data_IF_469287901731
#
_entry.id   IF_469287901731
#
_cell.length_a   1.000
_cell.length_b   1.000
_cell.length_c   1.000
_cell.angle_alpha   90.00
_cell.angle_beta   90.00
_cell.angle_gamma   90.00
#
_symmetry.space_group_name_H-M   'P 1'
#
loop_
_entity.id
_entity.type
_entity.pdbx_description
1 polymer ?
#
# COMPACT_ATOMS: atom_id res chain seq x y z
N UNK A 1 2.44 -17.17 13.54
CA UNK A 1 1.73 -16.14 14.62
C UNK A 1 0.12 -15.94 14.07
N UNK A 2 -0.67 -15.66 12.97
CA UNK A 2 -1.82 -14.87 12.85
C UNK A 2 -2.71 -16.34 13.25
N UNK A 3 -2.72 -17.41 13.19
CA UNK A 3 -3.26 -18.55 13.64
C UNK A 3 -3.36 -18.70 15.50
N UNK A 4 -1.71 -18.06 16.39
CA UNK A 4 -1.71 -17.83 17.43
C UNK A 4 -2.90 -16.59 17.75
N UNK A 5 -3.03 -15.53 17.31
CA UNK A 5 -3.35 -14.33 17.22
C UNK A 5 -4.65 -14.81 17.48
N UNK A 6 -5.52 -15.67 16.12
CA UNK A 6 -7.10 -15.88 16.09
C UNK A 6 -8.04 -16.97 17.22
N UNK A 7 -6.41 -17.88 17.16
CA UNK A 7 -6.84 -18.87 18.48
C UNK A 7 -6.88 -18.03 19.85
N UNK A 8 -6.20 -17.35 20.32
CA UNK A 8 -6.37 -16.59 21.24
C UNK A 8 -7.44 -15.39 21.66
N UNK A 9 -7.55 -14.83 20.69
CA UNK A 9 -8.83 -13.69 20.64
C UNK A 9 -10.12 -14.41 20.80
N UNK A 10 -10.22 -15.32 20.17
CA UNK A 10 -11.52 -16.16 20.11
C UNK A 10 -12.08 -16.93 21.09
N UNK A 11 -10.73 -17.36 22.03
CA UNK A 11 -10.96 -17.72 23.20
C UNK A 11 -11.10 -17.13 24.39
N UNK A 12 -10.58 -15.89 24.21
CA UNK A 12 -10.41 -14.88 25.10
C UNK A 12 -12.04 -14.36 25.10
N UNK A 13 -12.75 -13.94 23.89
CA UNK A 13 -13.69 -13.61 23.62
C UNK A 13 -14.94 -14.33 24.14
N UNK A 14 -14.79 -15.73 24.12
CA UNK A 14 -15.76 -16.97 24.71
C UNK A 14 -15.82 -17.07 25.94
N UNK A 15 -14.65 -16.33 26.88
CA UNK A 15 -14.51 -16.98 27.69
C UNK A 15 -15.08 -15.50 28.86
N UNK A 16 -14.31 -14.20 27.84
CA UNK A 16 -15.24 -13.09 28.78
C UNK A 16 -16.97 -12.81 28.56
N UNK A 17 -17.42 -13.28 27.30
CA UNK A 17 -18.89 -13.27 26.70
C UNK A 17 -19.75 -14.32 27.78
N UNK A 18 -18.64 -15.69 28.34
CA UNK A 18 -19.29 -16.47 29.12
C UNK A 18 -19.66 -16.09 30.36
N UNK A 19 -18.33 -15.18 31.82
CA UNK A 19 -18.20 -14.70 32.19
C UNK A 19 -18.76 -13.79 32.59
N UNK A 20 -19.34 -12.69 31.62
CA UNK A 20 -20.31 -11.46 31.56
C UNK A 20 -21.54 -12.08 31.21
N UNK A 21 -21.95 -12.82 30.84
CA UNK A 21 -23.56 -13.42 30.32
C UNK A 21 -23.89 -12.84 28.48
N UNK A 22 -22.80 -12.42 27.98
CA UNK A 22 -23.25 -12.33 26.76
C UNK A 22 -22.59 -13.09 25.62
N UNK A 23 -23.53 -14.27 25.80
CA UNK A 23 -23.28 -15.54 25.02
C UNK A 23 -24.32 -15.44 23.85
N UNK A 24 -25.43 -15.06 23.88
CA UNK A 24 -26.38 -14.61 23.21
C UNK A 24 -25.44 -13.34 21.84
N UNK A 25 -25.29 -12.43 22.84
CA UNK A 25 -24.86 -11.35 22.05
C UNK A 25 -23.59 -11.86 21.26
N UNK A 26 -22.93 -12.62 21.56
CA UNK A 26 -21.40 -13.25 20.71
C UNK A 26 -21.94 -13.74 19.59
N UNK A 27 -22.84 -14.74 19.84
CA UNK A 27 -23.24 -15.45 18.93
C UNK A 27 -24.44 -14.79 17.61
N UNK A 28 -24.55 -13.75 18.15
CA UNK A 28 -25.27 -12.91 17.37
C UNK A 28 -24.16 -12.35 16.26
N UNK A 29 -23.17 -11.75 17.26
CA UNK A 29 -21.81 -11.02 16.75
C UNK A 29 -21.40 -11.87 15.38
N UNK A 30 -20.89 -13.01 16.01
CA UNK A 30 -20.26 -14.04 14.65
C UNK A 30 -21.55 -13.86 13.58
N UNK A 31 -22.47 -14.30 13.56
CA UNK A 31 -23.23 -14.11 12.25
C UNK A 31 -23.40 -13.10 11.76
N UNK A 32 -23.73 -12.02 12.19
CA UNK A 32 -23.40 -10.57 11.74
C UNK A 32 -22.42 -10.16 10.87
N UNK A 33 -21.28 -10.98 11.85
CA UNK A 33 -19.97 -10.48 11.66
C UNK A 33 -19.95 -11.13 9.83
N UNK A 34 -20.42 -12.25 9.83
CA UNK A 34 -19.98 -13.38 8.81
C UNK A 34 -20.49 -12.53 7.40
N UNK A 35 -21.81 -12.03 7.93
CA UNK A 35 -22.71 -11.46 6.73
C UNK A 35 -22.53 -10.46 6.21
N UNK A 36 -22.42 -9.45 7.26
CA UNK A 36 -21.46 -8.01 6.91
C UNK A 36 -20.18 -8.37 5.93
N UNK A 37 -19.46 -9.15 6.26
CA UNK A 37 -18.11 -9.33 5.34
C UNK A 37 -18.65 -10.13 3.79
N UNK A 38 -19.56 -10.59 3.52
CA UNK A 38 -20.10 -10.74 2.46
C UNK A 38 -20.03 -9.59 1.92
N UNK A 39 -21.29 -9.10 2.34
CA UNK A 39 -21.90 -7.98 1.55
C UNK A 39 -20.99 -6.35 1.46
N UNK A 40 -19.89 -6.60 2.39
CA UNK A 40 -18.99 -5.51 2.08
C UNK A 40 -18.00 -5.87 0.83
N UNK A 41 -17.26 -7.08 0.83
CA UNK A 41 -16.95 -7.93 -0.61
C UNK A 41 -17.26 -7.32 -1.73
N UNK A 42 -19.02 -7.76 -1.88
CA UNK A 42 -19.67 -7.58 -2.88
C UNK A 42 -19.73 -6.05 -3.23
N UNK A 43 -19.62 -5.11 -2.52
CA UNK A 43 -20.13 -3.39 -2.31
C UNK A 43 -17.99 -3.51 -3.06
N UNK A 44 -17.38 -3.56 -2.64
CA UNK A 44 -15.63 -3.33 -3.03
C UNK A 44 -15.60 -4.19 -4.51
N UNK A 45 -16.46 -5.00 -5.04
CA UNK A 45 -16.17 -5.65 -6.62
C UNK A 45 -16.01 -4.62 -7.74
N UNK A 46 -17.06 -3.49 -7.89
CA UNK A 46 -17.55 -2.45 -8.46
C UNK A 46 -16.54 -1.36 -8.61
N UNK A 47 -15.92 -1.15 -7.80
CA UNK A 47 -14.44 -0.38 -7.26
C UNK A 47 -13.39 -0.24 -7.73
N UNK A 48 -13.34 -1.72 -6.81
CA UNK A 48 -11.91 -2.62 -7.33
C UNK A 48 -11.68 -3.06 -8.77
N UNK A 49 -12.31 -3.17 -9.61
CA UNK A 49 -12.88 -3.68 -10.74
C UNK A 49 -12.33 -1.83 -11.41
N UNK A 50 -13.18 -0.67 -11.45
CA UNK A 50 -12.89 0.11 -12.13
C UNK A 50 -11.68 0.74 -11.91
N UNK A 51 -10.76 0.91 -10.31
CA UNK A 51 -9.44 1.11 -10.54
C UNK A 51 -8.89 0.55 -11.08
N UNK A 52 -8.25 -0.87 -10.79
CA UNK A 52 -7.48 -1.89 -11.58
C UNK A 52 -7.75 -1.77 -13.13
N UNK A 53 -8.82 -1.68 -13.83
CA UNK A 53 -8.87 -1.40 -15.05
C UNK A 53 -8.42 -0.12 -15.32
N UNK A 54 -8.54 0.72 -14.53
CA UNK A 54 -7.92 2.89 -15.00
C UNK A 54 -6.01 2.13 -14.74
N UNK A 55 -5.98 1.59 -13.56
CA UNK A 55 -4.29 1.36 -13.64
C UNK A 55 -3.34 0.28 -14.69
N UNK A 56 -4.48 -0.52 -15.40
CA UNK A 56 -4.35 -1.41 -16.55
C UNK A 56 -3.95 -0.63 -17.77
N UNK A 57 -4.90 0.28 -18.19
CA UNK A 57 -4.72 1.54 -18.83
C UNK A 57 -2.79 1.96 -18.78
N UNK A 58 -2.96 2.85 -17.77
CA UNK A 58 -1.71 3.23 -17.33
C UNK A 58 -0.49 1.88 -17.93
N UNK A 59 -0.58 1.17 -17.19
CA UNK A 59 0.38 -0.11 -18.41
C UNK A 59 0.27 -0.25 -19.38
N UNK A 60 -0.59 -0.50 -20.10
CA UNK A 60 -0.52 -0.85 -21.37
C UNK A 60 0.05 0.69 -22.65
N UNK A 61 -0.34 1.51 -21.44
CA UNK A 61 -0.13 2.99 -22.24
C UNK A 61 1.86 3.36 -22.08
N UNK A 62 2.74 1.59 -21.09
CA UNK A 62 4.02 2.18 -20.70
C UNK A 62 4.15 3.64 -19.43
N UNK A 63 3.24 3.83 -18.46
CA UNK A 63 3.49 4.78 -18.22
C UNK A 63 4.19 3.77 -16.85
N UNK A 64 4.25 2.91 -16.43
CA UNK A 64 5.07 2.11 -15.70
C UNK A 64 6.49 2.18 -15.70
N UNK A 65 6.96 1.95 -17.32
CA UNK A 65 8.33 2.46 -17.87
C UNK A 65 8.74 3.48 -17.73
N UNK A 66 8.17 4.66 -17.58
CA UNK A 66 8.22 6.22 -17.20
C UNK A 66 9.20 6.51 -16.07
N UNK A 67 7.45 5.71 -15.37
CA UNK A 67 8.18 6.35 -13.61
C UNK A 67 9.33 5.10 -13.44
N UNK A 68 9.35 4.07 -13.76
CA UNK A 68 10.95 3.56 -13.40
C UNK A 68 12.19 3.92 -14.05
N UNK A 69 11.93 4.96 -15.71
CA UNK A 69 13.26 5.59 -15.72
C UNK A 69 13.33 7.11 -14.86
N UNK A 70 12.30 7.39 -14.14
CA UNK A 70 12.34 8.43 -13.38
C UNK A 70 13.21 8.12 -11.90
N UNK A 71 12.69 6.67 -11.58
CA UNK A 71 12.91 6.58 -10.13
C UNK A 71 14.43 5.78 -10.40
N UNK A 72 15.07 5.38 -11.73
CA UNK A 72 16.21 4.83 -12.13
C UNK A 72 17.63 5.19 -11.24
N UNK A 73 17.62 6.93 -11.09
CA UNK A 73 18.59 7.70 -10.68
C UNK A 73 18.48 8.00 -8.88
N UNK A 74 17.57 7.52 -8.27
CA UNK A 74 17.18 7.92 -6.99
C UNK A 74 17.31 6.71 -6.51
N UNK A 75 17.17 5.87 -6.85
CA UNK A 75 17.45 4.23 -6.75
C UNK A 75 18.75 4.03 -6.72
N UNK A 76 19.49 4.15 -7.68
CA UNK A 76 21.11 4.05 -7.56
C UNK A 76 21.50 4.44 -6.36
N UNK A 77 21.18 5.58 -6.06
CA UNK A 77 22.35 6.57 -5.13
C UNK A 77 21.71 5.78 -3.55
N UNK A 78 20.90 5.10 -3.81
CA UNK A 78 20.13 4.01 -2.54
C UNK A 78 20.91 2.61 -2.54
N UNK A 79 21.48 2.12 -3.77
CA UNK A 79 22.11 1.25 -3.92
C UNK A 79 23.62 1.29 -4.36
N UNK A 80 24.62 1.59 -3.50
CA UNK A 80 25.95 1.91 -4.17
C UNK A 80 26.30 1.08 -4.12
N UNK A 81 26.44 0.01 -3.49
CA UNK A 81 27.17 -1.57 -3.68
C UNK A 81 26.85 -1.91 -4.94
N UNK A 82 25.82 -1.92 -6.01
CA UNK A 82 25.63 -2.46 -7.02
C UNK A 82 26.19 -1.79 -8.46
N UNK A 83 26.32 -2.65 -9.50
CA UNK A 83 26.96 -2.43 -10.78
C UNK A 83 25.57 -1.29 -11.61
N UNK A 84 26.10 -0.37 -12.19
CA UNK A 84 25.57 0.47 -12.67
C UNK A 84 24.47 -0.12 -13.81
N UNK A 85 24.69 -1.50 -14.14
CA UNK A 85 23.74 -2.41 -14.97
C UNK A 85 23.05 -3.18 -14.20
N UNK A 86 23.05 -3.56 -13.17
CA UNK A 86 22.56 -4.65 -12.39
C UNK A 86 21.07 -5.00 -12.99
N UNK A 87 20.54 -6.13 -13.04
CA UNK A 87 19.21 -6.16 -12.93
C UNK A 87 18.65 -6.17 -12.31
N UNK A 88 19.35 -6.27 -10.85
CA UNK A 88 18.64 -6.38 -9.47
C UNK A 88 18.01 -4.47 -9.47
N UNK A 89 18.56 -3.77 -10.09
CA UNK A 89 18.73 -2.79 -9.91
C UNK A 89 17.17 -2.32 -10.85
N UNK A 90 17.03 -2.83 -12.01
CA UNK A 90 15.68 -2.91 -12.83
C UNK A 90 14.80 -3.54 -12.54
N UNK A 91 14.80 -4.36 -11.95
CA UNK A 91 13.85 -5.76 -11.10
C UNK A 91 13.32 -4.34 -9.46
N UNK A 92 14.11 -3.72 -8.93
CA UNK A 92 13.70 -2.87 -7.93
C UNK A 92 12.54 -1.96 -8.10
N UNK A 93 13.18 -1.25 -9.69
CA UNK A 93 12.97 0.05 -10.02
C UNK A 93 11.38 -0.20 -10.22
N UNK A 94 11.18 -1.49 -11.48
CA UNK A 94 9.96 -2.37 -11.38
C UNK A 94 9.12 -2.32 -10.23
N UNK A 95 9.54 -3.16 -9.50
CA UNK A 95 8.66 -3.75 -8.47
C UNK A 95 8.33 -2.48 -7.57
N UNK A 96 9.03 -0.93 -6.93
CA UNK A 96 8.65 0.01 -6.46
C UNK A 96 7.55 1.04 -7.25
N UNK A 97 7.96 0.88 -8.82
CA UNK A 97 6.70 1.46 -9.51
C UNK A 97 5.30 0.52 -9.45
N UNK A 98 5.75 -0.44 -9.56
CA UNK A 98 4.17 -1.36 -9.09
C UNK A 98 3.48 -0.99 -8.04
N UNK A 99 3.61 -1.19 -6.93
CA UNK A 99 3.50 -0.73 -5.76
C UNK A 99 3.13 0.98 -5.50
N UNK A 100 4.09 2.11 -6.57
CA UNK A 100 3.33 3.00 -6.23
C UNK A 100 1.80 3.49 -6.65
N UNK A 101 1.64 2.28 -8.02
CA UNK A 101 -0.13 2.31 -8.45
C UNK A 101 -0.71 1.37 -7.74
N UNK A 102 0.00 0.91 -6.49
CA UNK A 102 -1.22 0.13 -6.27
C UNK A 102 -1.03 -1.45 -6.47
N UNK A 103 -0.12 -1.99 -7.11
CA UNK A 103 -0.52 -3.37 -7.95
C UNK A 103 0.72 -4.19 -7.40
N UNK A 104 0.02 -4.43 -5.78
CA UNK A 104 0.33 -5.29 -5.06
C UNK A 104 1.11 -6.72 -5.25
N UNK A 105 -0.34 -7.00 -6.55
CA UNK A 105 -0.05 -8.45 -6.59
C UNK A 105 0.88 -8.94 -7.96
N UNK A 106 1.25 -7.77 -8.36
CA UNK A 106 2.10 -7.59 -10.12
C UNK A 106 3.30 -7.26 -9.15
N UNK A 107 3.61 -6.58 -8.02
CA UNK A 107 4.68 -5.69 -7.93
C UNK A 107 5.58 -7.11 -7.06
N UNK A 108 4.79 -8.39 -6.65
CA UNK A 108 5.48 -9.47 -5.79
C UNK A 108 6.41 -9.90 -6.53
N UNK A 109 6.35 -10.11 -8.39
CA UNK A 109 6.87 -11.25 -9.21
C UNK A 109 8.53 -10.32 -9.31
N UNK A 110 8.35 -9.30 -9.37
CA UNK A 110 9.52 -7.82 -9.39
C UNK A 110 10.17 -7.83 -7.79
N UNK A 111 9.56 -7.69 -6.70
CA UNK A 111 10.30 -7.93 -5.86
C UNK A 111 11.18 -9.56 -5.41
N UNK A 112 10.39 -10.57 -5.56
CA UNK A 112 11.47 -11.72 -5.82
C UNK A 112 11.99 -11.98 -6.64
N UNK A 113 12.35 -11.49 -7.85
CA UNK A 113 13.33 -10.91 -8.84
C UNK A 113 14.27 -10.45 -8.39
N UNK A 114 14.11 -9.07 -7.84
CA UNK A 114 14.88 -8.44 -7.01
C UNK A 114 15.61 -9.24 -6.00
N UNK A 115 15.14 -9.46 -5.29
CA UNK A 115 15.87 -10.31 -3.98
C UNK A 115 16.81 -11.61 -4.74
N UNK A 116 16.64 -12.36 -6.36
CA UNK A 116 16.88 -13.23 -6.58
C UNK A 116 18.32 -12.42 -6.99
N UNK A 117 17.95 -11.39 -8.19
CA UNK A 117 19.19 -10.92 -8.33
C UNK A 117 20.11 -10.12 -7.43
N UNK A 118 19.94 -9.67 -6.16
CA UNK A 118 20.23 -8.93 -4.98
C UNK A 118 21.16 -10.41 -4.41
N UNK A 119 21.09 -11.43 -4.37
CA UNK A 119 21.67 -12.52 -4.30
C UNK A 119 22.91 -13.76 -4.78
N UNK A 120 22.66 -13.19 -5.85
CA UNK A 120 23.78 -13.14 -6.90
C UNK A 120 25.15 -12.63 -6.71
N UNK A 121 24.70 -11.91 -5.92
CA UNK A 121 26.03 -10.23 -5.62
C UNK A 121 26.04 -10.76 -3.77
N UNK A 122 25.05 -11.73 -2.96
CA UNK A 122 25.74 -12.34 -1.43
C UNK A 122 26.91 -13.25 -1.32
N UNK A 123 27.52 -12.95 -0.94
CA UNK A 123 29.04 -13.69 -0.36
C UNK A 123 28.52 -14.57 0.62
N UNK A 124 27.77 -14.61 1.44
CA UNK A 124 27.12 -15.69 2.33
C UNK A 124 25.84 -16.21 2.40
N UNK A 125 25.27 -16.94 1.59
CA UNK A 125 24.04 -17.76 1.24
C UNK A 125 23.77 -17.41 2.88
N UNK A 126 22.05 -17.39 2.95
CA UNK A 126 21.36 -17.18 4.23
C UNK A 126 21.42 -16.21 5.03
N UNK A 127 22.25 -15.22 4.93
CA UNK A 127 22.43 -14.12 5.38
C UNK A 127 21.66 -12.60 4.98
N UNK A 128 21.34 -11.95 4.98
CA UNK A 128 20.69 -10.29 4.29
C UNK A 128 21.85 -9.58 3.83
N UNK A 129 22.07 -9.26 3.02
CA UNK A 129 22.85 -7.79 2.71
C UNK A 129 22.54 -6.85 2.70
N UNK A 130 23.08 -5.44 3.49
CA UNK A 130 22.29 -4.26 3.30
C UNK A 130 21.70 -3.92 1.74
N UNK A 131 21.76 -4.53 1.17
CA UNK A 131 21.18 -3.78 -0.46
C UNK A 131 19.51 -4.70 -0.38
N UNK A 132 19.68 -5.77 0.18
CA UNK A 132 18.58 -6.65 0.85
C UNK A 132 18.05 -5.89 1.40
N UNK A 133 18.35 -5.39 3.04
CA UNK A 133 17.55 -4.66 3.55
C UNK A 133 16.93 -3.04 3.08
N UNK A 134 17.65 -2.72 2.57
CA UNK A 134 17.16 -1.71 1.59
C UNK A 134 16.03 -1.20 1.40
N UNK A 135 15.51 -2.61 0.47
CA UNK A 135 15.30 -2.71 -0.70
C UNK A 135 13.87 -2.97 0.39
N UNK A 136 13.97 -4.18 1.06
CA UNK A 136 12.38 -4.35 2.29
C UNK A 136 12.35 -3.42 2.40
N UNK A 137 12.68 -2.55 3.51
CA UNK A 137 12.43 -1.08 4.22
C UNK A 137 12.05 -0.38 3.28
N UNK A 138 12.72 -0.05 2.11
CA UNK A 138 11.70 0.61 0.76
C UNK A 138 10.50 0.06 0.88
N UNK A 139 10.27 -1.31 0.44
CA UNK A 139 9.18 -1.90 0.10
C UNK A 139 7.75 -1.88 1.23
N UNK A 140 8.34 -1.99 2.63
CA UNK A 140 7.33 -1.99 3.43
C UNK A 140 6.52 -0.52 3.73
N UNK A 141 7.38 -0.01 3.87
CA UNK A 141 7.26 1.87 3.72
C UNK A 141 6.22 2.50 2.70
N UNK A 142 6.02 1.24 1.62
CA UNK A 142 4.98 1.61 0.42
C UNK A 142 4.54 3.16 0.32
N UNK A 143 5.58 3.78 -0.48
CA UNK A 143 5.01 5.07 -1.42
C UNK A 143 4.23 4.62 -2.04
N UNK A 144 2.39 4.65 -1.87
CA UNK A 144 1.60 4.74 -2.54
C UNK A 144 1.23 6.14 -3.38
N UNK A 145 1.12 6.41 -4.32
CA UNK A 145 0.90 7.37 -5.07
C UNK A 145 -0.77 7.71 -5.56
N UNK A 146 -1.72 6.19 -5.62
CA UNK A 146 -3.08 5.65 -5.30
C UNK A 146 -3.55 4.56 -4.52
N UNK A 147 -3.98 4.74 -3.23
CA UNK A 147 -4.02 4.16 -1.92
C UNK A 147 -5.71 3.40 -2.89
N UNK A 148 -5.77 2.65 -3.83
CA UNK A 148 -6.97 2.36 -5.02
C UNK A 148 -7.79 1.09 -3.77
N UNK A 149 -7.35 0.52 -3.11
CA UNK A 149 -7.98 -0.48 -2.24
C UNK A 149 -8.91 0.47 -1.07
N UNK A 150 -7.88 1.52 -0.29
CA UNK A 150 -9.01 1.90 0.44
C UNK A 150 -9.54 3.12 0.06
N UNK A 151 -9.64 3.85 -1.41
CA UNK A 151 -10.42 4.77 -1.69
C UNK A 151 -11.86 4.00 -2.31
N UNK A 152 -11.50 2.78 -2.49
CA UNK A 152 -12.44 1.35 -2.82
C UNK A 152 -13.80 1.35 -1.57
N UNK A 153 -12.29 0.93 -0.66
CA UNK A 153 -13.52 0.63 0.66
C UNK A 153 -14.21 2.12 0.91
N UNK A 154 -13.84 3.02 1.37
CA UNK A 154 -14.52 4.41 1.69
C UNK A 154 -15.87 4.47 0.43
N UNK A 155 -15.58 4.34 -0.66
CA UNK A 155 -17.25 4.79 -1.31
C UNK A 155 -17.48 3.38 -1.26
N UNK A 156 -17.29 1.76 -1.13
CA UNK A 156 -18.44 1.09 -0.79
C UNK A 156 -19.04 1.28 1.02
N UNK A 157 -18.64 1.87 1.47
CA UNK A 157 -19.31 2.90 2.80
C UNK A 157 -19.79 4.05 2.63
N UNK A 158 -19.99 4.34 1.23
CA UNK A 158 -20.93 5.35 1.26
C UNK A 158 -20.04 6.94 1.83
N UNK A 159 -18.57 6.85 1.21
CA UNK A 159 -18.00 7.94 2.18
C UNK A 159 -18.70 9.59 1.15
N UNK A 160 -18.65 10.59 1.92
CA UNK A 160 -19.28 11.71 1.00
C UNK A 160 -17.53 12.41 0.25
N UNK A 161 -16.44 11.65 0.85
CA UNK A 161 -15.36 11.98 0.42
C UNK A 161 -14.06 11.37 0.21
N UNK A 162 -14.24 10.34 -0.61
CA UNK A 162 -13.64 9.07 -0.88
C UNK A 162 -12.01 9.43 -1.02
N UNK A 163 -11.58 10.26 -1.59
CA UNK A 163 -10.50 10.70 -1.81
C UNK A 163 -9.58 11.50 -0.83
N UNK A 164 -10.24 11.93 0.19
CA UNK A 164 -9.82 12.74 1.66
C UNK A 164 -8.48 12.49 1.94
N UNK A 165 -8.22 10.73 1.67
CA UNK A 165 -7.12 10.39 2.37
C UNK A 165 -5.54 10.19 1.88
N UNK A 166 -6.23 10.82 0.47
CA UNK A 166 -4.87 10.78 -0.41
C UNK A 166 -3.68 12.05 0.25
N UNK A 167 -3.63 13.21 0.84
CA UNK A 167 -2.54 13.64 1.03
C UNK A 167 -2.42 13.25 2.75
N UNK A 168 -3.09 12.67 3.32
CA UNK A 168 -2.68 12.15 4.86
C UNK A 168 -2.05 10.79 4.01
N UNK A 169 -1.99 9.72 3.46
CA UNK A 169 -1.70 9.17 2.63
C UNK A 169 0.23 9.52 2.85
N UNK A 170 -0.37 10.40 1.50
CA UNK A 170 1.37 11.34 1.07
C UNK A 170 2.28 11.22 2.07
N UNK A 171 1.79 12.07 2.79
CA UNK A 171 2.60 12.35 3.74
C UNK A 171 3.17 11.50 4.63
N UNK A 172 2.23 10.45 5.10
CA UNK A 172 2.59 9.49 5.94
C UNK A 172 3.75 8.59 5.21
N UNK A 173 3.53 7.87 4.28
CA UNK A 173 3.73 7.13 3.22
C UNK A 173 5.61 7.54 3.11
N UNK A 174 5.54 8.98 2.60
CA UNK A 174 6.74 9.57 2.59
C UNK A 174 7.73 9.40 4.15
N UNK A 175 6.57 9.67 4.71
CA UNK A 175 8.09 10.08 6.35
C UNK A 175 7.98 8.59 6.94
N UNK A 176 7.21 7.45 6.44
CA UNK A 176 7.70 6.40 6.87
C UNK A 176 9.07 5.58 5.95
N UNK A 177 8.81 6.51 4.52
CA UNK A 177 10.19 5.99 3.43
C UNK A 177 11.22 6.46 3.72
N UNK A 178 11.14 7.93 4.31
CA UNK A 178 12.44 8.58 4.43
C UNK A 178 12.62 7.59 5.81
N UNK A 179 12.71 7.51 6.89
CA UNK A 179 12.74 6.73 8.13
C UNK A 179 13.34 5.30 8.02
N UNK A 180 12.53 4.58 6.55
CA UNK A 180 12.70 3.12 6.53
C UNK A 180 14.14 3.54 5.77
N UNK A 181 14.72 4.48 4.81
CA UNK A 181 16.09 4.51 4.21
C UNK A 181 17.06 4.89 5.21
N UNK A 182 16.89 5.90 6.65
CA UNK A 182 17.81 6.43 7.26
C UNK A 182 17.81 5.18 8.68
N UNK A 183 16.77 4.39 9.08
CA UNK A 183 16.92 3.57 9.85
C UNK A 183 17.99 2.49 9.33
N UNK A 184 17.52 1.94 7.56
CA UNK A 184 18.33 0.44 6.89
C UNK A 184 20.05 1.06 7.06
N UNK A 185 20.52 2.46 6.79
CA UNK A 185 21.31 3.32 6.83
C UNK A 185 22.06 3.35 7.94
N UNK A 186 21.41 3.84 8.57
CA UNK A 186 22.29 4.05 10.07
C UNK A 186 22.35 2.56 10.79
N UNK A 187 21.00 1.92 10.71
CA UNK A 187 21.50 -0.03 11.50
C UNK A 187 22.82 -0.38 11.41
N UNK A 188 22.96 -0.41 9.26
CA UNK A 188 24.44 -0.95 8.93
C UNK A 188 25.39 -0.76 9.48
N UNK A 189 25.32 0.97 10.15
CA UNK A 189 26.40 1.41 10.34
C UNK A 189 26.85 0.56 11.94
N UNK A 190 25.93 0.68 12.80
CA UNK A 190 26.37 -0.23 14.39
C UNK A 190 27.12 -1.95 14.20
N UNK A 191 28.22 -1.33 14.99
CA UNK A 191 29.52 -2.78 15.19
C UNK A 191 28.33 -4.15 15.30
N UNK A 192 27.37 -4.27 15.78
CA UNK A 192 27.23 -5.75 15.55
C UNK A 192 26.48 -6.24 14.22
N UNK A 193 25.69 -4.99 13.39
CA UNK A 193 25.40 -5.34 12.09
C UNK A 193 26.44 -4.85 10.68
N UNK A 194 27.30 -3.69 11.07
CA UNK A 194 28.24 -3.91 10.12
C UNK A 194 29.53 -5.50 10.24
N UNK A 195 29.43 -5.96 11.56
CA UNK A 195 30.45 -7.01 11.48
C UNK A 195 30.22 -8.52 11.03
N UNK A 196 28.49 -8.38 10.68
CA UNK A 196 27.70 -9.85 10.47
C UNK A 196 27.21 -9.14 9.09
N UNK A 197 28.11 -8.33 8.28
CA UNK A 197 27.73 -7.84 6.26
C UNK A 197 28.35 -9.08 6.27
N UNK A 198 27.73 -9.74 5.15
CA UNK A 198 28.38 -10.97 4.04
C UNK A 198 29.42 -9.75 3.31
N UNK A 199 30.10 -10.51 2.79
CA UNK A 199 31.64 -10.11 1.75
C UNK A 199 30.70 -9.78 -0.08
N UNK A 200 30.94 -8.78 0.01
CA UNK A 200 30.12 -8.56 -1.80
C UNK A 200 30.80 -9.66 -2.52
N UNK A 201 30.38 -10.63 -4.05
CA UNK A 201 30.97 -11.15 -4.73
C UNK A 201 31.48 -9.74 -5.54
N UNK A 202 32.82 -9.81 -5.73
CA UNK A 202 33.16 -9.09 -6.72
C UNK A 202 32.66 -8.95 -8.20
N UNK A 203 32.29 -8.39 -9.57
CA UNK A 203 31.43 -8.76 -10.07
C UNK A 203 32.09 -9.48 -11.11
N UNK A 204 33.55 -9.28 -11.03
CA UNK A 204 34.51 -9.59 -12.29
C UNK A 204 34.31 -11.32 -12.02
N UNK A 205 34.13 -12.17 -11.07
CA UNK A 205 34.18 -13.15 -10.64
C UNK A 205 32.86 -14.06 -11.71
N UNK A 206 31.59 -13.18 -11.80
CA UNK A 206 30.64 -13.46 -12.50
C UNK A 206 30.58 -13.50 -13.97
N UNK A 207 31.54 -12.84 -14.82
CA UNK A 207 31.33 -12.97 -16.43
C UNK A 207 31.79 -14.31 -16.73
N UNK A 208 32.02 -15.16 -15.87
CA UNK A 208 32.43 -16.43 -16.69
C UNK A 208 31.49 -17.75 -16.47
N UNK A 209 30.28 -17.19 -15.85
CA UNK A 209 29.32 -17.88 -15.62
C UNK A 209 27.86 -17.54 -16.36
N UNK A 210 28.15 -16.89 -17.24
CA UNK A 210 27.05 -16.22 -17.90
C UNK A 210 26.28 -16.47 -19.04
N UNK A 211 26.70 -18.03 -19.28
CA UNK A 211 25.72 -18.46 -20.54
C UNK A 211 24.60 -19.14 -20.21
N UNK A 212 23.61 -19.22 -20.75
CA UNK A 212 22.20 -19.47 -20.45
C UNK A 212 21.02 -18.63 -19.86
N UNK A 213 20.15 -18.76 -20.36
CA UNK A 213 18.79 -18.50 -19.37
C UNK A 213 18.45 -17.44 -19.33
N UNK A 214 18.14 -15.73 -19.81
CA UNK A 214 17.50 -14.33 -19.79
C UNK A 214 16.32 -15.16 -20.61
N UNK A 215 15.53 -15.46 -19.77
CA UNK A 215 13.50 -14.74 -20.23
C UNK A 215 13.79 -13.93 -21.25
N UNK A 216 13.50 -13.79 -22.23
CA UNK A 216 13.05 -12.84 -23.14
C UNK A 216 12.27 -11.37 -22.55
N UNK A 217 13.10 -10.32 -22.29
CA UNK A 217 12.33 -9.01 -21.88
C UNK A 217 11.57 -8.59 -23.17
N UNK A 218 11.63 -9.27 -24.30
CA UNK A 218 11.38 -8.41 -25.52
C UNK A 218 9.82 -8.46 -26.14
N UNK A 219 8.83 -9.05 -24.82
CA UNK A 219 7.42 -8.92 -25.45
C UNK A 219 6.90 -7.35 -24.88
N UNK A 220 7.14 -6.96 -23.30
CA UNK A 220 7.19 -5.48 -23.25
C UNK A 220 7.66 -4.13 -23.87
N UNK A 221 8.69 -4.16 -24.41
CA UNK A 221 9.12 -3.33 -25.37
C UNK A 221 9.14 -2.67 -26.64
N UNK A 222 7.92 -3.40 -27.08
CA UNK A 222 7.47 -2.83 -28.53
C UNK A 222 6.41 -1.89 -28.03
N UNK A 223 5.60 -1.22 -27.01
CA UNK A 223 4.60 -0.58 -26.89
C UNK A 223 5.56 0.38 -26.46
N UNK A 224 6.26 0.68 -26.15
CA UNK A 224 6.75 2.06 -25.13
C UNK A 224 7.43 3.10 -26.68
N UNK A 225 7.28 2.80 -27.93
CA UNK A 225 8.26 3.81 -29.01
C UNK A 225 7.01 3.98 -29.45
N UNK A 226 5.57 3.77 -29.77
CA UNK A 226 4.47 4.77 -31.26
C UNK A 226 4.47 6.12 -30.39
N UNK A 227 5.41 6.71 -31.72
CA UNK A 227 5.03 8.47 -31.76
C UNK A 227 3.32 8.91 -31.58
N UNK A 228 3.03 9.54 -30.45
CA UNK A 228 1.50 10.25 -30.80
C UNK A 228 1.08 10.26 -31.61
N UNK A 229 -0.14 10.06 -32.47
CA UNK A 229 -0.73 10.86 -33.29
C UNK A 229 -0.64 12.41 -33.10
N UNK A 230 -0.49 12.75 -33.96
CA UNK A 230 -0.41 14.72 -33.66
C UNK A 230 -1.89 15.49 -33.48
N UNK A 231 -2.93 15.05 -34.08
CA UNK A 231 -4.38 15.18 -33.73
C UNK A 231 -5.03 15.03 -31.95
N UNK A 232 -4.36 13.28 -31.70
CA UNK A 232 -4.56 13.25 -30.36
C UNK A 232 -3.89 13.86 -29.17
N UNK A 233 -2.61 14.18 -29.71
CA UNK A 233 -2.22 15.18 -29.23
C UNK A 233 -2.78 16.42 -28.91
N UNK A 234 -3.07 17.21 -29.84
CA UNK A 234 -3.84 18.61 -30.03
C UNK A 234 -4.90 18.57 -29.39
N UNK A 235 -6.09 17.42 -29.54
CA UNK A 235 -7.28 17.67 -28.78
C UNK A 235 -7.18 17.03 -27.40
N UNK A 236 -5.79 16.44 -26.84
CA UNK A 236 -5.55 15.96 -25.37
C UNK A 236 -5.12 17.53 -24.86
N UNK A 237 -4.19 18.25 -25.33
CA UNK A 237 -4.07 19.60 -24.83
C UNK A 237 -5.17 20.57 -24.81
N UNK A 238 -6.35 20.51 -25.55
CA UNK A 238 -7.32 21.12 -25.75
C UNK A 238 -8.15 20.61 -24.08
N UNK A 239 -8.05 19.73 -24.31
CA UNK A 239 -9.04 19.16 -23.25
C UNK A 239 -8.66 19.37 -21.61
N UNK A 240 -7.46 19.13 -21.79
CA UNK A 240 -6.40 19.91 -20.21
C UNK A 240 -6.29 21.17 -20.21
N UNK A 241 -6.48 22.09 -21.44
CA UNK A 241 -6.56 23.73 -20.88
C UNK A 241 -7.92 24.22 -20.55
N UNK A 242 -8.72 23.46 -21.26
CA UNK A 242 -10.34 23.92 -20.84
C UNK A 242 -10.87 22.95 -19.72
N UNK A 243 -10.30 21.79 -19.01
CA UNK A 243 -10.79 22.00 -17.51
C UNK A 243 -9.71 22.61 -16.81
N UNK A 244 -8.87 22.60 -17.23
CA UNK A 244 -7.54 23.90 -16.01
C UNK A 244 -8.62 25.47 -16.32
N UNK A 245 -9.17 25.78 -17.51
CA UNK A 245 -9.65 26.86 -17.13
C UNK A 245 -10.88 27.00 -16.41
N UNK A 246 -11.91 25.78 -16.60
CA UNK A 246 -12.77 25.62 -15.49
C UNK A 246 -12.80 25.26 -14.30
N UNK A 247 -11.19 24.69 -14.03
CA UNK A 247 -10.97 24.74 -12.95
C UNK A 247 -10.52 25.92 -12.36
N UNK A 248 -9.89 26.79 -12.90
CA UNK A 248 -9.61 28.35 -12.17
C UNK A 248 -10.97 28.91 -11.96
N UNK A 249 -11.63 28.58 -13.16
CA UNK A 249 -13.08 29.24 -12.48
C UNK A 249 -13.90 28.90 -11.56
N UNK A 250 -14.03 28.16 -11.27
CA UNK A 250 -14.59 26.97 -10.14
C UNK A 250 -14.02 27.47 -8.77
N UNK A 251 -12.72 27.58 -8.78
CA UNK A 251 -12.05 27.97 -7.27
C UNK A 251 -12.21 30.23 -7.38
N UNK A 252 -11.79 30.67 -8.41
CA UNK A 252 -12.02 32.30 -8.34
C UNK A 252 -13.75 32.45 -7.54
N UNK A 253 -14.53 31.65 -8.00
CA UNK A 253 -15.55 31.63 -7.68
C UNK A 253 -16.15 31.62 -6.75
N UNK A 254 -15.38 30.05 -5.52
CA UNK A 254 -15.44 29.80 -4.36
C UNK A 254 -14.80 30.38 -3.19
N UNK A 255 -13.69 31.60 -4.06
CA UNK A 255 -12.62 32.10 -2.58
C UNK A 255 -12.71 32.95 -2.33
N UNK A 256 -14.20 34.03 -2.76
CA UNK A 256 -14.88 34.53 -1.84
C UNK A 256 -16.01 34.52 -1.41
N UNK A 257 -15.88 32.72 -0.50
CA UNK A 257 -17.08 32.65 -0.16
C UNK A 257 -16.53 31.64 1.30
N UNK A 258 -15.46 31.03 0.91
CA UNK A 258 -14.72 29.74 2.00
C UNK A 258 -13.19 29.86 2.17
N UNK A 259 -12.60 29.24 3.06
CA UNK A 259 -11.28 29.73 3.69
C UNK A 259 -10.32 28.65 2.56
N UNK A 260 -9.00 29.98 2.13
CA UNK A 260 -8.24 28.85 1.34
C UNK A 260 -8.13 27.43 2.04
N UNK A 261 -8.20 27.24 2.63
CA UNK A 261 -7.67 25.85 3.70
C UNK A 261 -8.46 24.42 3.29
N UNK A 262 -10.24 25.20 3.47
CA UNK A 262 -10.81 24.31 3.54
C UNK A 262 -11.35 24.54 1.74
N UNK A 263 -11.26 25.54 0.54
CA UNK A 263 -10.70 25.64 -0.45
C UNK A 263 -9.82 24.19 -0.98
N UNK A 264 -8.79 24.25 -0.39
CA UNK A 264 -7.81 23.46 -0.94
C UNK A 264 -7.78 21.91 -0.52
N UNK A 265 -8.25 21.42 0.55
CA UNK A 265 -9.03 20.39 1.06
C UNK A 265 -10.07 19.26 -0.04
N UNK A 266 -11.22 20.98 -0.48
CA UNK A 266 -12.12 20.33 -1.50
C UNK A 266 -11.69 20.00 -2.78
N UNK A 267 -10.87 20.80 -3.32
CA UNK A 267 -10.10 20.67 -4.52
C UNK A 267 -9.58 19.27 -4.64
N UNK A 268 -8.60 19.02 -3.30
CA UNK A 268 -7.78 17.62 -3.36
C UNK A 268 -8.95 16.59 -3.14
N UNK A 269 -9.97 16.68 -2.35
CA UNK A 269 -10.79 15.58 -2.31
C UNK A 269 -11.50 15.03 -3.47
N UNK A 270 -12.59 16.00 -4.12
CA UNK A 270 -13.17 15.57 -5.36
C UNK A 270 -12.52 16.11 -6.85
N UNK A 271 -11.74 16.47 -6.39
CA UNK A 271 -10.79 16.34 -7.74
C UNK A 271 -10.08 15.92 -8.58
N UNK A 272 -9.59 14.88 -7.12
CA UNK A 272 -8.74 13.97 -7.82
C UNK A 272 -8.89 12.49 -8.50
N UNK A 273 -9.86 12.36 -8.00
CA UNK A 273 -10.60 10.73 -8.65
C UNK A 273 -10.77 11.38 -10.07
N UNK A 274 -11.97 12.49 -10.40
CA UNK A 274 -11.81 12.99 -11.67
C UNK A 274 -10.53 13.34 -12.35
N UNK A 275 -9.77 14.36 -11.55
CA UNK A 275 -8.01 14.31 -12.92
C UNK A 275 -7.45 12.94 -13.29
N UNK A 276 -7.57 11.79 -12.27
CA UNK A 276 -6.62 10.71 -12.06
C UNK A 276 -7.69 9.88 -13.07
N UNK A 277 -8.62 9.97 -13.62
CA UNK A 277 -9.65 9.00 -14.56
C UNK A 277 -8.80 9.76 -15.99
N UNK A 278 -9.58 11.18 -16.02
CA UNK A 278 -9.13 12.28 -17.12
C UNK A 278 -7.42 12.34 -17.90
N UNK A 279 -6.22 11.75 -16.61
CA UNK A 279 -5.41 11.60 -16.71
C UNK A 279 -4.71 10.16 -17.61
N UNK A 280 -5.31 9.38 -16.49
CA UNK A 280 -5.12 8.07 -17.22
C UNK A 280 -6.08 7.58 -18.71
N UNK A 281 -6.87 7.95 -18.95
CA UNK A 281 -7.68 7.88 -19.96
C UNK A 281 -7.01 8.58 -20.85
N UNK A 282 -6.95 9.83 -21.06
CA UNK A 282 -6.38 10.73 -21.99
C UNK A 282 -4.87 10.24 -22.57
N UNK A 283 -3.86 10.25 -21.06
CA UNK A 283 -2.31 9.35 -21.37
C UNK A 283 -2.29 7.95 -22.52
N UNK A 284 -3.61 7.37 -21.89
CA UNK A 284 -3.62 6.06 -22.69
C UNK A 284 -4.22 6.06 -24.48
N UNK A 285 -4.81 6.82 -24.19
CA UNK A 285 -5.53 6.98 -25.86
C UNK A 285 -4.57 8.21 -26.56
N UNK A 286 -3.93 8.92 -26.22
CA UNK A 286 -2.77 9.35 -26.84
C UNK A 286 -1.32 8.26 -27.19
N UNK A 287 -1.72 7.28 -26.17
CA UNK A 287 -0.67 6.27 -26.98
C UNK A 287 -1.06 5.32 -27.32
N UNK A 288 -2.48 5.25 -28.31
CA UNK A 288 -2.95 4.07 -28.83
C UNK A 288 -3.30 2.90 -28.13
N UNK A 289 -3.49 3.32 -26.85
CA UNK A 289 -4.00 1.86 -26.30
C UNK A 289 -5.65 1.80 -26.67
N UNK A 290 -6.20 0.84 -26.63
CA UNK A 290 -7.58 0.53 -26.56
C UNK A 290 -8.03 0.68 -25.77
N UNK A 291 -8.26 1.82 -25.44
CA UNK A 291 -9.00 2.40 -23.58
C UNK A 291 -9.77 1.50 -22.79
N UNK A 292 -10.76 1.21 -23.48
CA UNK A 292 -11.84 0.15 -23.39
C UNK A 292 -11.37 -1.14 -23.11
N UNK A 293 -10.83 -1.65 -23.83
CA UNK A 293 -10.47 -3.10 -23.85
C UNK A 293 -9.99 -3.55 -22.97
N UNK A 294 -8.62 -2.37 -22.52
CA UNK A 294 -7.71 -2.59 -21.23
C UNK A 294 -8.24 -2.24 -19.92
N UNK A 295 -9.79 -0.93 -20.42
CA UNK A 295 -10.47 -1.08 -18.63
C UNK A 295 -10.94 -2.43 -18.70
N UNK A 296 -11.70 -3.13 -19.39
CA UNK A 296 -12.20 -4.19 -19.02
C UNK A 296 -11.46 -5.19 -18.97
N UNK A 297 -10.37 -5.48 -18.99
CA UNK A 297 -9.30 -6.02 -18.95
C UNK A 297 -8.73 -6.56 -17.36
N UNK A 298 -8.70 -4.92 -16.72
CA UNK A 298 -8.22 -5.10 -15.93
C UNK A 298 -9.30 -5.14 -14.82
N UNK A 299 -10.15 -4.61 -14.96
CA UNK A 299 -11.84 -4.83 -14.61
C UNK A 299 -11.78 -6.26 -14.40
N UNK A 300 -11.40 -7.19 -14.97
CA UNK A 300 -11.51 -8.66 -14.71
C UNK A 300 -10.82 -9.56 -13.44
N UNK A 301 -9.10 -8.66 -13.44
CA UNK A 301 -8.45 -8.76 -12.75
C UNK A 301 -8.94 -8.55 -11.18
N UNK A 302 -9.33 -7.00 -10.96
CA UNK A 302 -10.22 -6.21 -10.15
C UNK A 302 -10.88 -7.28 -9.45
N UNK A 303 -12.31 -8.04 -10.46
CA UNK A 303 -12.66 -8.65 -9.83
C UNK A 303 -12.75 -9.85 -8.93
N UNK A 304 -11.32 -10.49 -9.60
CA UNK A 304 -10.74 -11.84 -9.49
C UNK A 304 -10.26 -11.31 -7.96
N UNK A 305 -9.54 -10.01 -7.54
CA UNK A 305 -9.12 -9.76 -6.44
C UNK A 305 -10.27 -9.33 -4.92
N UNK A 306 -11.45 -9.04 -5.41
CA UNK A 306 -12.33 -9.19 -4.54
C UNK A 306 -12.89 -10.05 -4.21
N UNK A 307 -13.17 -11.31 -5.29
CA UNK A 307 -13.27 -12.56 -4.62
C UNK A 307 -12.70 -12.99 -3.30
N UNK A 308 -10.81 -12.98 -3.79
CA UNK A 308 -9.99 -13.58 -2.69
C UNK A 308 -9.74 -12.84 -1.91
N UNK A 309 -10.03 -11.89 -1.47
CA UNK A 309 -10.34 -11.47 -0.08
C UNK A 309 -11.11 -11.50 0.59
N UNK A 310 -12.52 -12.57 0.46
CA UNK A 310 -13.83 -12.79 0.94
C UNK A 310 -13.28 -13.87 2.25
N UNK A 311 -13.01 -14.82 1.82
CA UNK A 311 -12.44 -15.63 2.97
C UNK A 311 -11.82 -15.15 4.34
N UNK A 312 -10.30 -13.86 3.80
CA UNK A 312 -9.81 -13.16 4.98
C UNK A 312 -10.81 -12.15 5.37
N UNK A 313 -11.45 -11.72 4.40
CA UNK A 313 -12.98 -10.54 5.37
C UNK A 313 -13.22 -11.56 6.27
N UNK A 314 -13.80 -12.92 6.21
CA UNK A 314 -15.23 -13.61 6.78
C UNK A 314 -14.23 -13.33 8.16
N UNK A 315 -13.18 -14.36 8.08
CA UNK A 315 -12.09 -14.55 9.37
C UNK A 315 -11.96 -13.61 9.96
N UNK A 316 -11.55 -12.42 9.86
CA UNK A 316 -11.43 -11.21 10.50
C UNK A 316 -12.34 -10.90 11.06
N UNK A 317 -13.37 -10.37 10.12
CA UNK A 317 -14.84 -9.62 10.69
C UNK A 317 -15.33 -10.47 11.61
N UNK A 318 -15.26 -11.43 11.57
CA UNK A 318 -15.79 -12.42 13.01
C UNK A 318 -15.08 -12.46 14.19
N UNK A 319 -13.72 -12.24 13.77
CA UNK A 319 -12.50 -12.81 15.02
C UNK A 319 -12.73 -11.28 15.86
N UNK A 320 -13.68 -9.94 15.26
CA UNK A 320 -13.49 -8.70 15.91
C UNK A 320 -14.57 -8.55 16.21
N UNK A 321 -16.00 -9.42 15.61
CA UNK A 321 -17.25 -9.04 15.87
C UNK A 321 -17.37 -9.97 17.20
N UNK A 322 -16.59 -11.01 17.66
CA UNK A 322 -16.64 -11.41 18.67
C UNK A 322 -15.67 -10.96 19.62
N UNK A 323 -14.94 -10.44 19.02
CA UNK A 323 -13.75 -9.74 20.12
C UNK A 323 -15.08 -8.47 20.96
N UNK A 324 -16.24 -7.80 20.24
CA UNK A 324 -16.33 -6.93 20.41
C UNK A 324 -17.50 -6.87 21.09
N UNK A 325 -18.00 -8.19 20.75
CA UNK A 325 -19.81 -8.41 21.36
C UNK A 325 -19.46 -8.89 22.64
N UNK A 326 -18.36 -9.68 22.99
CA UNK A 326 -17.65 -9.96 24.19
C UNK A 326 -17.48 -9.10 25.58
N UNK A 327 -17.33 -7.71 24.69
CA UNK A 327 -16.74 -6.40 25.90
C UNK A 327 -14.99 -6.41 25.64
N UNK A 328 -14.27 -7.99 24.86
CA UNK A 328 -12.81 -7.69 25.24
C UNK A 328 -12.48 -6.20 24.52
N UNK A 329 -12.98 -5.68 23.20
CA UNK A 329 -12.21 -4.85 22.72
C UNK A 329 -12.25 -3.40 23.59
N UNK A 330 -13.53 -3.37 24.44
CA UNK A 330 -13.78 -1.95 25.00
C UNK A 330 -13.00 -2.04 26.71
N UNK A 331 -12.86 -3.22 26.96
CA UNK A 331 -11.81 -3.28 28.03
C UNK A 331 -10.07 -2.87 27.52
N UNK A 332 -9.83 -3.72 26.35
CA UNK A 332 -8.78 -3.32 25.68
C UNK A 332 -8.54 -1.57 25.69
N UNK A 333 -9.63 -1.02 24.46
CA UNK A 333 -9.28 0.39 24.31
C UNK A 333 -9.54 1.23 25.73
N UNK A 334 -10.47 0.84 26.58
CA UNK A 334 -10.25 1.66 28.17
C UNK A 334 -8.48 1.64 28.84
N UNK A 335 -8.27 0.18 28.48
CA UNK A 335 -6.50 -0.10 28.98
C UNK A 335 -5.53 1.13 28.28
N UNK A 336 -5.66 0.95 26.87
CA UNK A 336 -4.79 1.42 26.46
C UNK A 336 -5.03 3.16 25.80
N UNK A 337 -6.41 3.46 26.34
CA UNK A 337 -6.71 4.82 25.78
C UNK A 337 -5.65 5.89 26.37
N UNK A 338 -5.23 6.05 27.59
CA UNK A 338 -4.53 6.94 28.35
C UNK A 338 -2.99 7.13 27.32
N UNK A 339 -2.44 5.84 27.03
CA UNK A 339 -1.29 6.23 25.83
C UNK A 339 -1.07 5.99 24.76
N UNK A 340 -2.21 6.03 24.15
CA UNK A 340 -2.64 6.48 22.90
C UNK A 340 -3.16 7.91 22.13
N UNK A 341 -3.82 8.25 24.20
CA UNK A 341 -4.19 9.82 23.89
C UNK A 341 -2.86 10.84 24.10
N UNK A 342 -1.73 10.88 24.36
CA UNK A 342 -0.36 11.29 24.45
C UNK A 342 -0.12 11.40 23.14
N UNK A 343 0.02 10.40 21.97
CA UNK A 343 0.27 10.90 20.59
C UNK A 343 -1.15 11.47 19.60
N UNK A 344 -2.37 11.57 20.42
CA UNK A 344 -3.52 11.78 19.60
C UNK A 344 -4.39 11.02 18.79
N UNK A 345 -3.88 10.06 19.24
CA UNK A 345 -4.51 8.49 18.17
C UNK A 345 -5.69 8.19 19.10
N UNK A 346 -7.00 8.20 18.89
CA UNK A 346 -8.00 7.49 19.34
C UNK A 346 -7.80 5.98 19.29
N UNK A 347 -7.97 5.90 20.39
CA UNK A 347 -7.68 4.11 20.91
C UNK A 347 -8.49 2.98 20.26
N UNK A 348 -9.96 3.50 19.66
CA UNK A 348 -10.41 2.50 18.68
C UNK A 348 -9.16 2.42 17.19
N UNK A 349 -8.58 2.83 17.18
CA UNK A 349 -7.43 2.63 15.97
C UNK A 349 -6.60 2.15 15.75
N UNK A 350 -6.11 1.87 17.93
CA UNK A 350 -4.94 1.14 17.79
C UNK A 350 -4.77 -0.05 17.22
N UNK A 351 -5.47 -1.31 17.66
CA UNK A 351 -5.67 -2.19 16.95
C UNK A 351 -5.65 -2.85 15.57
N UNK A 352 -5.74 -1.66 14.94
CA UNK A 352 -5.42 -1.62 13.55
C UNK A 352 -3.65 -1.11 13.15
N UNK A 353 -3.67 -0.11 13.77
CA UNK A 353 -1.98 -0.09 14.08
C UNK A 353 -0.87 -0.71 14.61
N UNK A 354 -1.90 -1.77 15.36
CA UNK A 354 -0.67 -2.93 16.15
C UNK A 354 -1.00 -4.33 14.44
N UNK A 355 -2.03 -4.39 14.35
CA UNK A 355 -2.35 -5.87 13.14
C UNK A 355 -1.34 -5.02 11.90
N UNK A 356 -1.51 -3.65 11.72
CA UNK A 356 -0.88 -3.72 10.17
C UNK A 356 0.84 -3.98 9.95
N UNK A 357 1.43 -4.49 10.51
CA UNK A 357 3.16 -5.45 10.44
C UNK A 357 2.58 -6.66 10.39
N UNK A 358 1.43 -7.45 10.36
CA UNK A 358 1.37 -8.29 10.35
C UNK A 358 0.72 -9.15 9.49
N UNK A 359 -0.81 -8.06 9.13
CA UNK A 359 -1.62 -9.01 8.08
C UNK A 359 -2.07 -7.94 7.61
N UNK A 360 -1.80 -7.47 5.98
CA UNK A 360 -2.51 -6.76 5.10
C UNK A 360 -4.28 -7.12 4.81
N UNK A 361 -4.50 -8.13 4.50
CA UNK A 361 -5.75 -8.25 4.31
C UNK A 361 -6.88 -8.10 5.75
N UNK A 362 -5.89 -8.46 6.94
CA UNK A 362 -6.30 -8.33 8.14
C UNK A 362 -6.80 -6.89 8.82
N UNK A 363 -5.90 -6.46 8.54
CA UNK A 363 -5.66 -4.66 8.47
C UNK A 363 -6.32 -3.75 7.82
N UNK A 364 -7.25 -4.68 6.37
CA UNK A 364 -8.08 -4.02 5.43
C UNK A 364 -9.34 -4.13 6.20
N UNK A 365 -9.44 -5.63 6.67
CA UNK A 365 -10.97 -5.81 7.22
C UNK A 365 -11.35 -5.11 8.62
N UNK A 366 -10.03 -5.18 8.88
CA UNK A 366 -10.15 -4.44 11.06
C UNK A 366 -10.51 -2.79 10.33
N UNK A 367 -9.76 -2.20 9.14
CA UNK A 367 -10.67 -0.76 9.07
C UNK A 367 -11.75 -0.54 8.32
N UNK A 368 -12.03 -1.56 7.32
CA UNK A 368 -13.54 -1.59 7.13
C UNK A 368 -14.69 -1.55 8.55
N UNK A 369 -14.11 -2.36 9.09
CA UNK A 369 -15.22 -2.45 10.35
C UNK A 369 -14.82 -1.30 10.97
N UNK A 370 -13.80 -0.84 11.45
CA UNK A 370 -13.93 0.31 12.10
C UNK A 370 -14.57 1.73 11.54
N UNK A 371 -14.70 1.77 10.44
CA UNK A 371 -15.68 2.74 9.47
C UNK A 371 -16.86 2.07 9.46
N UNK A 372 -17.31 1.14 9.38
CA UNK A 372 -18.50 0.26 9.49
C UNK A 372 -18.96 1.19 10.97
N UNK A 373 -18.45 0.67 12.16
CA UNK A 373 -18.95 1.51 13.61
C UNK A 373 -18.53 2.96 13.70
N UNK A 374 -18.01 3.60 12.70
CA UNK A 374 -17.13 5.21 13.19
C UNK A 374 -17.58 6.15 12.37
N UNK A 375 -18.29 5.75 10.79
CA UNK A 375 -18.33 6.44 9.86
C UNK A 375 -17.07 6.65 8.89
N UNK A 376 -16.85 6.43 7.69
CA UNK A 376 -16.18 6.30 6.84
C UNK A 376 -15.32 7.90 7.02
N UNK A 377 -16.13 8.92 7.35
CA UNK A 377 -15.56 10.34 6.95
C UNK A 377 -15.50 10.97 8.54
N UNK A 378 -15.47 10.22 9.50
CA UNK A 378 -14.98 10.36 10.72
C UNK A 378 -13.59 10.88 11.03
N UNK A 379 -13.24 11.06 11.89
CA UNK A 379 -11.10 11.18 12.40
C UNK A 379 -11.10 9.83 12.43
N UNK A 380 -11.64 9.07 12.85
CA UNK A 380 -11.40 7.50 13.21
C UNK A 380 -11.49 6.99 11.47
N UNK A 381 -12.01 7.26 11.01
CA UNK A 381 -12.67 6.74 9.43
C UNK A 381 -11.27 6.97 8.56
N UNK A 382 -10.97 8.14 8.68
CA UNK A 382 -10.14 8.56 8.36
C UNK A 382 -8.32 8.30 8.59
N UNK A 383 -8.49 8.40 9.83
CA UNK A 383 -6.72 7.82 10.80
C UNK A 383 -6.82 6.08 9.74
N UNK A 384 -7.96 5.03 10.20
CA UNK A 384 -7.95 4.04 9.48
C UNK A 384 -7.99 3.86 8.52
N UNK A 385 -8.12 4.69 7.10
CA UNK A 385 -7.50 4.37 6.11
C UNK A 385 -6.33 5.33 5.50
N UNK A 386 -6.30 5.95 6.26
CA UNK A 386 -4.51 6.52 6.11
C UNK A 386 -3.49 5.74 6.86
N UNK A 387 -4.13 4.54 7.59
CA UNK A 387 -2.80 3.90 8.09
C UNK A 387 -2.71 2.50 7.12
N UNK A 388 -3.93 2.52 6.69
CA UNK A 388 -3.47 1.09 5.89
C UNK A 388 -3.38 1.51 4.26
N UNK A 389 -3.43 2.63 3.92
CA UNK A 389 -2.92 3.00 2.88
C UNK A 389 -1.59 3.57 2.76
N UNK A 390 -0.79 4.23 4.11
CA UNK A 390 0.18 4.60 3.87
C UNK A 390 1.67 3.50 4.02
N UNK A 391 1.46 2.42 4.68
CA UNK A 391 2.54 1.35 4.33
C UNK A 391 2.09 -0.09 4.12
N UNK A 392 3.11 -0.85 3.66
CA UNK A 392 2.89 -2.60 3.53
C UNK A 392 3.00 -3.43 4.95
N UNK A 393 2.57 -4.83 4.66
CA UNK A 393 2.41 -5.41 5.76
C UNK A 393 4.27 -6.06 5.97
N UNK A 394 5.10 -5.56 6.88
CA UNK A 394 6.24 -6.10 6.70
C UNK A 394 6.71 -7.25 7.36
N UNK A 395 5.81 -8.29 7.77
CA UNK A 395 6.10 -9.61 7.89
C UNK A 395 6.00 -10.36 6.89
N UNK A 396 4.73 -10.24 6.39
CA UNK A 396 4.66 -10.54 5.40
C UNK A 396 5.18 -10.87 3.90
N UNK A 397 5.63 -9.30 3.86
CA UNK A 397 6.73 -9.24 3.01
C UNK A 397 8.22 -9.91 3.22
N UNK A 398 8.86 -9.71 4.04
CA UNK A 398 9.92 -10.22 4.87
C UNK A 398 9.55 -11.62 4.24
N UNK A 399 8.46 -12.74 4.75
CA UNK A 399 8.17 -13.93 4.49
C UNK A 399 8.59 -14.28 2.84
N UNK A 400 8.29 -13.26 2.36
CA UNK A 400 8.10 -13.90 0.64
C UNK A 400 8.94 -13.68 0.19
N UNK A 401 9.89 -12.21 0.46
CA UNK A 401 10.86 -11.79 -0.61
C UNK A 401 12.01 -12.92 -0.07
N UNK A 402 12.11 -12.92 1.49
CA UNK A 402 13.35 -13.74 2.15
C UNK A 402 13.46 -15.29 2.10
N UNK A 403 11.71 -15.83 1.75
CA UNK A 403 11.52 -16.86 1.99
C UNK A 403 12.04 -17.46 0.43
N UNK A 404 12.07 -16.56 -0.80
CA UNK A 404 12.45 -17.05 -1.80
C UNK A 404 13.56 -17.08 -2.31
N UNK A 405 14.58 -16.71 -1.36
CA UNK A 405 15.80 -16.82 -1.07
C UNK A 405 16.51 -17.56 -0.40
N UNK A 406 15.84 -17.91 0.26
CA UNK A 406 16.38 -19.14 1.40
C UNK A 406 17.26 -17.81 2.79
N UNK A 407 16.78 -17.03 3.39
CA UNK A 407 17.62 -16.16 4.05
C UNK A 407 16.91 -16.32 5.39
N UNK A 408 17.49 -16.58 6.20
CA UNK A 408 17.38 -17.27 7.86
C UNK A 408 17.93 -15.89 8.59
N UNK A 409 18.77 -15.38 8.36
CA UNK A 409 19.51 -14.52 8.88
C UNK A 409 19.07 -12.90 8.83
N UNK A 410 17.75 -12.09 9.20
CA UNK A 410 17.74 -10.90 8.33
C UNK A 410 18.38 -9.89 9.09
N UNK A 411 18.87 -9.69 9.65
CA UNK A 411 20.15 -8.53 10.42
C UNK A 411 19.52 -7.69 11.07
N UNK A 412 19.60 -6.43 10.71
CA UNK A 412 18.77 -5.10 10.97
C UNK A 412 17.42 -4.95 10.20
N UNK A 413 17.15 -5.87 9.13
CA UNK A 413 15.94 -5.58 8.70
C UNK A 413 14.30 -5.22 9.36
N UNK A 414 14.11 -6.33 10.29
CA UNK A 414 12.87 -6.54 10.96
C UNK A 414 13.40 -4.76 11.74
N UNK A 415 14.01 -4.35 12.69
CA UNK A 415 14.17 -3.05 13.04
C UNK A 415 13.77 -1.85 12.36
N UNK A 416 14.50 -1.75 10.84
CA UNK A 416 14.33 -1.17 10.25
C UNK A 416 13.25 -0.90 9.66
N UNK A 417 12.36 -1.73 9.35
CA UNK A 417 11.10 -2.03 8.70
C UNK A 417 10.08 -1.32 9.52
N UNK A 418 10.09 -1.92 11.22
CA UNK A 418 9.40 -1.36 12.68
C UNK A 418 9.31 -0.06 12.51
N UNK A 419 10.77 0.69 12.61
CA UNK A 419 11.18 1.86 12.39
C UNK A 419 9.95 2.66 11.92
N UNK A 420 10.27 2.20 10.67
CA UNK A 420 9.30 3.06 9.22
C UNK A 420 7.68 2.61 9.09
N UNK A 421 7.13 1.17 9.99
CA UNK A 421 5.79 1.28 10.38
C UNK A 421 5.04 2.11 11.81
N UNK A 422 6.19 2.06 12.61
CA UNK A 422 5.73 3.47 13.98
C UNK A 422 5.65 4.57 13.54
N UNK A 423 6.70 5.06 12.20
CA UNK A 423 6.36 6.30 11.63
C UNK A 423 5.89 6.59 10.79
N UNK A 424 5.17 5.80 10.18
CA UNK A 424 4.14 6.16 9.26
C UNK A 424 2.69 5.96 10.10
N UNK A 425 2.50 5.04 10.80
CA UNK A 425 0.95 5.51 12.02
C UNK A 425 1.01 6.93 12.71
N UNK A 426 2.41 7.01 13.40
CA UNK A 426 2.57 8.63 13.54
C UNK A 426 2.28 9.56 12.65
N UNK A 427 2.90 9.56 11.72
CA UNK A 427 3.05 10.66 10.75
C UNK A 427 1.16 10.51 10.29
N UNK A 428 0.52 9.88 10.24
CA UNK A 428 -0.65 9.25 9.70
C UNK A 428 -1.69 10.11 10.90
N UNK A 429 -1.45 9.77 12.15
CA UNK A 429 -2.11 10.39 13.06
C UNK A 429 -1.75 11.71 13.31
N UNK A 430 -0.30 12.31 12.98
CA UNK A 430 -0.30 13.69 13.39
C UNK A 430 -1.09 14.46 11.81
N UNK A 431 -0.82 14.01 10.85
CA UNK A 431 -1.31 14.48 9.43
C UNK A 431 -3.03 14.25 9.63
N UNK A 432 -3.90 13.28 10.11
CA UNK A 432 -5.38 13.16 10.09
C UNK A 432 -5.35 14.46 10.91
N UNK A 433 -4.85 14.21 12.00
CA UNK A 433 -5.68 15.30 13.37
C UNK A 433 -5.65 17.35 12.51
N UNK A 434 -4.42 16.99 11.91
CA UNK A 434 -4.18 18.55 11.19
C UNK A 434 -5.09 18.48 10.25
N UNK A 435 -5.34 17.74 9.78
CA UNK A 435 -6.46 18.01 8.62
C UNK A 435 -7.97 17.80 8.65
N UNK A 436 -8.08 16.65 9.83
CA UNK A 436 -9.69 16.86 10.24
C UNK A 436 -9.83 16.78 11.69
N UNK A 437 -9.09 16.85 12.69
CA UNK A 437 -9.10 17.17 14.02
C UNK A 437 -9.57 18.47 14.58
#
# INVERSE_FOLDING_TARGET
MLNGLFVTVSLISILLAASSGRMEELTTGVMTSASNAVELAIGLVGTMAFFLGLIRIAQDAGLMTKVARALDRPIRLLFPGLPPNSPAIGAIVLNLSANMFGLANAATPFGIKAMQELDKHNGQSGTATNAMVMFLAINTSALAILPTGMVALRVSMASQDPAGIFLSTWFASASATIVAVLAASLLAQLPNYRATEPACIDPKNMENDLDSDSPDSSAEANSADMKPAMLRLWLSRLFWFALFALAIRSIATRTDSEPVFELVRSIMSFWSIPIIIAALVTYGWVRHVAVYESLVEGAKEGFQVALRIIPFLVAILVLIGMFRSSGALDVLVGFLAPLTAFVGMPAEVLPLAVLRPFSGSGSFALAAETMQAHGPDSLIGYMSGTFTGSTETTFYTLAVYYGAIGIRNTRHTVPACLAADVTGILAATFIVNLLFG
#
